data_IF_794471818667
#
_entry.id   IF_794471818667
#
_cell.length_a   1.000
_cell.length_b   1.000
_cell.length_c   1.000
_cell.angle_alpha   90.00
_cell.angle_beta   90.00
_cell.angle_gamma   90.00
#
_symmetry.space_group_name_H-M   'P 1'
#
loop_
_entity.id
_entity.type
_entity.pdbx_description
1 polymer ?
#
# COMPACT_ATOMS: atom_id res chain seq x y z
N UNK A 1 15.51 25.18 7.22
CA UNK A 1 15.99 24.76 5.52
C UNK A 1 16.70 23.63 5.34
N UNK A 2 16.52 22.26 5.64
CA UNK A 2 17.21 21.32 5.55
C UNK A 2 15.79 20.35 5.24
N UNK A 3 16.02 19.11 4.75
CA UNK A 3 14.55 18.48 4.36
C UNK A 3 14.24 18.12 2.97
N UNK A 4 14.66 18.92 2.14
CA UNK A 4 13.99 18.94 0.54
C UNK A 4 15.51 18.20 -0.18
N UNK A 5 16.21 17.73 0.42
CA UNK A 5 17.45 17.18 -0.61
C UNK A 5 17.55 15.50 0.13
N UNK A 6 17.34 15.03 1.19
CA UNK A 6 17.47 13.95 1.76
C UNK A 6 16.31 13.46 1.57
N UNK A 7 14.73 13.53 1.36
CA UNK A 7 13.74 12.94 1.25
C UNK A 7 13.93 12.43 -0.49
N UNK A 8 14.16 13.08 -1.62
CA UNK A 8 14.24 13.14 -2.91
C UNK A 8 15.06 11.93 -3.07
N UNK A 9 16.31 11.67 -2.38
CA UNK A 9 17.35 10.50 -2.28
C UNK A 9 16.71 9.56 -2.16
N UNK A 10 16.40 9.26 -0.85
CA UNK A 10 15.38 8.14 -0.57
C UNK A 10 14.48 7.27 -1.27
N UNK A 11 13.74 8.34 -2.05
CA UNK A 11 12.31 7.99 -2.70
C UNK A 11 13.06 7.37 -3.96
N UNK A 12 14.20 7.91 -4.72
CA UNK A 12 14.52 7.23 -5.86
C UNK A 12 15.49 5.53 -5.42
N UNK A 13 15.56 5.37 -4.21
CA UNK A 13 16.14 4.12 -3.46
C UNK A 13 15.08 2.88 -3.47
N UNK A 14 13.93 3.48 -3.10
CA UNK A 14 12.57 2.32 -2.74
C UNK A 14 12.09 2.46 -4.07
N UNK A 15 11.73 3.48 -5.56
CA UNK A 15 11.59 3.02 -6.20
C UNK A 15 12.37 2.05 -7.36
N UNK A 16 13.67 2.18 -6.87
CA UNK A 16 14.39 0.97 -7.85
C UNK A 16 14.55 -0.12 -6.92
N UNK A 17 14.59 -0.49 -5.35
CA UNK A 17 13.86 -1.75 -4.77
C UNK A 17 12.52 -2.15 -5.58
N UNK A 18 12.01 -1.50 -5.66
CA UNK A 18 10.49 -1.64 -6.14
C UNK A 18 10.47 -2.64 -7.49
N UNK A 19 11.41 -1.75 -8.63
CA UNK A 19 11.62 -2.23 -9.53
C UNK A 19 12.66 -3.55 -9.58
N UNK A 20 13.66 -3.83 -8.26
CA UNK A 20 14.02 -4.56 -8.91
C UNK A 20 13.28 -6.10 -7.88
N UNK A 21 12.40 -6.12 -7.33
CA UNK A 21 11.39 -6.57 -6.60
C UNK A 21 10.45 -7.39 -8.08
N UNK A 22 10.80 -6.73 -8.75
CA UNK A 22 9.47 -6.80 -9.74
C UNK A 22 10.02 -7.63 -10.64
N UNK A 23 11.27 -7.06 -10.97
CA UNK A 23 11.86 -7.87 -11.97
C UNK A 23 12.57 -9.72 -11.19
N UNK A 24 12.85 -9.87 -10.34
CA UNK A 24 13.04 -11.05 -9.42
C UNK A 24 11.91 -11.75 -9.31
N UNK A 25 10.47 -11.30 -9.32
CA UNK A 25 9.24 -12.04 -9.13
C UNK A 25 8.97 -12.76 -10.60
N UNK A 26 9.10 -11.95 -11.09
CA UNK A 26 8.79 -12.29 -12.78
C UNK A 26 9.93 -13.18 -13.38
N UNK A 27 11.32 -13.16 -12.95
CA UNK A 27 12.23 -13.63 -13.57
C UNK A 27 12.12 -15.82 -12.46
N UNK A 28 11.31 -15.37 -11.47
CA UNK A 28 11.24 -16.39 -10.73
C UNK A 28 10.38 -17.07 -10.96
N UNK A 29 8.93 -16.88 -11.11
CA UNK A 29 7.55 -16.94 -11.35
C UNK A 29 7.73 -17.79 -13.09
N UNK A 30 8.73 -17.22 -13.92
CA UNK A 30 8.99 -18.21 -15.00
C UNK A 30 9.65 -19.37 -15.11
N UNK A 31 10.67 -19.70 -13.93
CA UNK A 31 10.93 -20.81 -13.74
C UNK A 31 9.96 -21.89 -13.67
N UNK A 32 8.65 -21.84 -13.34
CA UNK A 32 7.62 -22.63 -13.27
C UNK A 32 6.72 -23.31 -14.50
N UNK A 33 6.38 -23.84 -14.59
CA UNK A 33 5.38 -24.39 -15.48
C UNK A 33 4.09 -24.07 -15.11
N UNK A 34 3.46 -23.08 -15.49
CA UNK A 34 2.17 -22.48 -15.99
C UNK A 34 2.66 -20.96 -14.46
N UNK A 35 3.69 -20.81 -14.34
CA UNK A 35 4.25 -19.67 -13.60
C UNK A 35 3.62 -18.65 -13.97
N UNK A 36 3.48 -16.78 -13.63
CA UNK A 36 2.76 -16.02 -13.92
C UNK A 36 3.45 -15.11 -14.82
N UNK A 37 3.20 -15.43 -16.22
CA UNK A 37 3.73 -14.42 -17.57
C UNK A 37 3.58 -13.23 -17.20
N UNK A 38 3.62 -12.12 -16.71
CA UNK A 38 2.99 -11.16 -16.52
C UNK A 38 3.95 -10.06 -15.79
N UNK A 39 2.71 -8.74 -15.15
CA UNK A 39 4.08 -7.86 -14.86
C UNK A 39 3.26 -8.24 -13.10
N UNK A 40 4.58 -7.98 -12.13
CA UNK A 40 4.31 -8.16 -10.88
C UNK A 40 4.07 -6.77 -10.14
N UNK A 41 3.01 -6.25 -9.49
CA UNK A 41 2.63 -5.01 -8.66
C UNK A 41 3.73 -5.37 -7.40
N UNK A 42 4.04 -4.17 -6.92
CA UNK A 42 5.04 -4.07 -5.86
C UNK A 42 4.71 -3.23 -5.05
N UNK A 43 4.13 -3.30 -3.57
CA UNK A 43 3.98 -2.05 -2.83
C UNK A 43 4.63 -2.03 -1.77
N UNK A 44 5.55 -1.27 -2.05
CA UNK A 44 6.25 -1.00 -0.36
C UNK A 44 5.34 0.00 0.98
N UNK A 45 5.27 -0.77 1.94
CA UNK A 45 4.56 0.22 2.77
C UNK A 45 5.75 1.11 3.93
N UNK A 46 5.25 2.31 4.05
CA UNK A 46 5.97 3.14 4.94
C UNK A 46 5.45 3.65 6.11
N UNK A 47 4.08 2.78 6.76
CA UNK A 47 3.41 2.94 8.17
C UNK A 47 2.89 4.57 7.84
N UNK A 48 3.64 5.12 8.55
CA UNK A 48 3.10 7.22 8.72
C UNK A 48 3.93 7.75 7.72
N UNK A 49 4.23 6.91 6.46
CA UNK A 49 5.06 7.77 5.52
C UNK A 49 4.23 7.33 4.07
N UNK A 50 3.94 8.01 3.05
CA UNK A 50 3.73 7.51 1.49
C UNK A 50 3.85 6.76 1.52
N UNK A 51 3.28 5.40 0.44
CA UNK A 51 3.69 4.14 -0.35
C UNK A 51 4.49 4.35 -1.47
N UNK A 52 5.28 3.59 -1.96
CA UNK A 52 5.54 3.47 -3.02
C UNK A 52 4.96 2.21 -3.49
N UNK A 53 4.80 2.50 -4.64
CA UNK A 53 4.20 1.45 -6.09
C UNK A 53 4.82 1.14 -7.15
N UNK A 54 5.54 0.14 -7.52
CA UNK A 54 6.01 -0.50 -8.82
C UNK A 54 4.64 -1.34 -9.51
N UNK A 55 3.84 -0.55 -10.63
CA UNK A 55 2.85 -0.83 -11.21
C UNK A 55 2.65 -0.26 -12.61
N UNK A 56 2.00 -1.14 -13.57
CA UNK A 56 2.20 -0.72 -15.04
C UNK A 56 3.09 -0.17 -15.42
N UNK A 57 4.79 -0.76 -15.54
CA UNK A 57 5.52 -0.42 -15.20
C UNK A 57 5.83 1.22 -15.21
N UNK A 58 5.39 1.77 -13.85
CA UNK A 58 6.11 2.76 -13.23
C UNK A 58 6.10 2.54 -11.68
N UNK A 59 7.25 3.64 -11.85
CA UNK A 59 7.09 3.75 -9.70
C UNK A 59 6.19 5.06 -9.42
N UNK A 60 5.21 4.82 -8.92
CA UNK A 60 4.22 6.09 -8.02
C UNK A 60 4.46 6.15 -6.98
N UNK A 61 4.73 7.16 -6.26
CA UNK A 61 4.32 7.54 -5.02
C UNK A 61 2.80 7.77 -4.77
N UNK A 62 2.70 7.07 -3.51
CA UNK A 62 1.02 7.08 -3.24
C UNK A 62 1.00 7.87 -2.00
N UNK A 63 0.71 9.14 -2.08
CA UNK A 63 0.47 9.89 -0.71
C UNK A 63 -0.60 9.29 0.43
N UNK A 64 0.05 9.59 1.86
CA UNK A 64 -1.11 9.07 2.82
C UNK A 64 -2.59 9.46 2.77
N UNK A 65 -4.07 8.70 2.57
CA UNK A 65 -5.09 8.89 2.11
C UNK A 65 -5.86 9.57 3.60
N UNK A 66 -4.81 9.24 5.06
CA UNK A 66 -5.29 9.47 6.16
C UNK A 66 -4.28 9.50 7.04
N UNK A 67 -4.04 10.63 7.49
CA UNK A 67 -2.60 10.61 8.24
C UNK A 67 -3.59 10.52 9.84
N UNK A 68 -2.50 9.92 10.67
CA UNK A 68 -2.95 9.78 12.19
C UNK A 68 -1.97 10.32 13.12
N UNK A 69 -2.65 11.83 14.19
CA UNK A 69 -1.58 11.93 14.88
C UNK A 69 -1.15 11.05 15.80
N UNK A 70 0.55 11.49 16.43
CA UNK A 70 1.00 10.31 17.13
C UNK A 70 0.05 9.87 18.34
N UNK A 71 -0.68 11.03 19.03
CA UNK A 71 -1.19 10.51 20.30
C UNK A 71 -2.64 9.85 20.45
N UNK A 72 -3.02 9.60 19.01
CA UNK A 72 -4.01 8.52 18.50
C UNK A 72 -3.82 7.44 17.81
N UNK A 73 -2.47 7.04 17.93
CA UNK A 73 -2.01 5.66 17.76
C UNK A 73 -1.83 4.65 19.16
N UNK A 74 -2.55 3.63 18.65
CA UNK A 74 -3.29 2.56 19.91
C UNK A 74 -1.88 1.46 19.98
N UNK A 75 -2.40 1.12 19.13
CA UNK A 75 -1.71 -0.20 18.65
C UNK A 75 -1.51 -0.41 16.78
N UNK A 76 0.12 -0.62 16.80
CA UNK A 76 0.47 -0.93 15.08
C UNK A 76 0.04 -2.33 14.72
N UNK A 77 0.31 -3.32 15.50
CA UNK A 77 -0.39 -4.34 15.22
C UNK A 77 -1.25 -4.62 14.46
N UNK A 78 -1.37 -5.41 13.88
CA UNK A 78 -1.88 -6.01 12.06
C UNK A 78 -2.32 -4.85 11.51
N UNK A 79 -2.07 -3.66 11.45
CA UNK A 79 -2.04 -2.46 10.08
C UNK A 79 -1.59 -2.72 8.85
N UNK A 80 -0.65 -3.92 9.04
CA UNK A 80 0.18 -4.32 7.21
C UNK A 80 -0.94 -5.32 6.62
N UNK A 81 -1.32 -6.30 7.58
CA UNK A 81 -2.52 -7.60 7.30
C UNK A 81 -3.73 -6.74 6.78
N UNK A 82 -4.25 -5.61 7.81
CA UNK A 82 -5.43 -4.89 7.67
C UNK A 82 -5.25 -4.02 6.09
N UNK A 83 -3.79 -3.73 5.63
CA UNK A 83 -3.78 -3.11 4.46
C UNK A 83 -3.75 -4.08 3.15
N UNK A 84 -3.13 -5.32 3.45
CA UNK A 84 -3.05 -6.33 2.36
C UNK A 84 -4.35 -6.88 2.20
N UNK A 85 -5.04 -6.89 3.36
CA UNK A 85 -6.67 -7.53 3.05
C UNK A 85 -7.27 -6.77 2.31
N UNK A 86 -7.78 -5.05 2.44
CA UNK A 86 -7.98 -4.01 1.86
C UNK A 86 -7.61 -3.86 0.19
N UNK A 87 -6.52 -3.93 0.35
CA UNK A 87 -5.88 -3.82 -0.77
C UNK A 87 -6.18 -4.54 -2.07
N UNK A 88 -6.50 -5.70 -1.69
CA UNK A 88 -6.99 -7.01 -2.06
C UNK A 88 -8.51 -6.44 -2.77
N UNK A 89 -9.34 -6.68 -1.39
CA UNK A 89 -10.47 -6.06 -1.72
C UNK A 89 -10.88 -4.74 -2.69
N UNK A 90 -9.80 -3.47 -2.92
CA UNK A 90 -10.09 -2.59 -3.63
C UNK A 90 -9.62 -2.49 -4.74
N UNK A 91 -8.43 -3.64 -5.32
CA UNK A 91 -7.83 -3.50 -6.49
C UNK A 91 -8.80 -4.63 -6.83
N UNK A 92 -9.30 -5.68 -6.53
CA UNK A 92 -10.47 -6.46 -7.57
C UNK A 92 -11.79 -5.36 -7.58
N UNK A 93 -11.92 -4.25 -7.12
CA UNK A 93 -13.47 -3.34 -7.42
C UNK A 93 -12.69 -2.22 -9.01
N UNK A 94 -10.96 -2.29 -9.11
CA UNK A 94 -10.59 -1.52 -9.78
C UNK A 94 -9.40 -2.18 -10.45
N UNK A 95 -8.89 -3.34 -10.96
CA UNK A 95 -7.51 -3.82 -11.31
C UNK A 95 -6.70 -3.27 -12.44
N UNK A 96 -7.03 -1.71 -13.01
CA UNK A 96 -6.13 -1.43 -14.01
C UNK A 96 -5.85 0.15 -13.02
N UNK A 97 -5.95 0.28 -11.71
CA UNK A 97 -5.74 1.36 -10.80
C UNK A 97 -5.15 0.80 -9.51
N UNK A 98 -4.11 -0.01 -9.83
CA UNK A 98 -3.83 -0.57 -8.15
C UNK A 98 -3.22 0.50 -7.49
N UNK A 99 -2.91 2.18 -7.91
CA UNK A 99 -2.32 3.03 -6.91
C UNK A 99 -3.59 3.90 -6.32
N UNK A 100 -5.03 3.43 -6.68
CA UNK A 100 -6.19 3.85 -6.23
C UNK A 100 -6.46 3.09 -5.02
N UNK A 101 -6.20 1.42 -5.32
CA UNK A 101 -6.79 0.35 -3.90
C UNK A 101 -5.51 0.97 -2.81
N UNK A 102 -4.22 1.02 -3.59
CA UNK A 102 -2.98 1.79 -2.45
C UNK A 102 -3.58 2.49 -2.06
N UNK A 103 -3.77 3.29 -1.98
CA UNK A 103 -4.32 5.03 -1.46
C UNK A 103 -5.80 4.24 -0.15
N UNK A 104 -6.74 3.80 -1.38
CA UNK A 104 -7.66 3.15 -0.05
C UNK A 104 -7.28 2.28 0.82
N UNK A 105 -6.79 1.68 0.84
CA UNK A 105 -6.02 0.36 1.51
C UNK A 105 -4.94 1.18 2.69
N UNK A 106 -4.40 2.07 2.06
CA UNK A 106 -3.27 3.03 3.28
C UNK A 106 -4.47 3.96 4.65
N UNK A 107 -5.36 4.12 3.65
CA UNK A 107 -7.13 4.74 5.01
C UNK A 107 -6.87 3.56 5.68
N UNK A 108 -7.15 2.36 5.23
CA UNK A 108 -8.15 0.82 6.17
C UNK A 108 -7.00 0.97 7.19
N UNK A 109 -5.95 0.79 6.91
CA UNK A 109 -4.73 0.44 7.71
C UNK A 109 -4.25 1.09 8.32
N UNK A 110 -4.67 2.76 8.33
CA UNK A 110 -4.54 4.03 9.16
C UNK A 110 -5.51 3.98 10.38
N UNK A 111 -6.62 3.08 9.96
CA UNK A 111 -7.88 2.87 11.10
C UNK A 111 -7.67 2.22 11.87
N UNK A 112 -6.89 1.21 11.56
CA UNK A 112 -6.74 0.10 12.12
C UNK A 112 -5.81 0.46 13.25
N UNK A 113 -4.87 1.56 13.59
CA UNK A 113 -3.75 2.11 14.41
C UNK A 113 -4.69 2.44 15.53
N UNK A 114 -5.63 2.82 15.63
CA UNK A 114 -6.53 3.63 15.91
C UNK A 114 -7.18 2.91 17.67
N UNK A 115 -7.13 1.59 17.33
CA UNK A 115 -7.80 0.63 17.73
C UNK A 115 -6.60 -0.53 18.54
N UNK A 116 -6.71 -1.05 19.62
CA UNK A 116 -5.80 -1.93 19.87
C UNK A 116 -6.58 -3.12 19.38
N UNK A 117 -5.01 -4.39 19.34
CA UNK A 117 -5.30 -5.69 18.87
C UNK A 117 -5.26 -5.92 17.27
N UNK A 118 -4.74 -6.88 16.55
CA UNK A 118 -4.87 -6.72 14.85
C UNK A 118 -6.23 -6.90 14.41
N UNK A 119 -6.72 -8.40 14.14
CA UNK A 119 -7.99 -8.54 13.62
C UNK A 119 -9.43 -8.08 13.71
N UNK A 120 -9.22 -7.75 15.59
CA UNK A 120 -10.26 -6.64 16.01
C UNK A 120 -10.14 -5.16 15.89
N UNK A 121 -8.99 -4.62 15.51
CA UNK A 121 -9.12 -3.36 15.06
C UNK A 121 -9.66 -3.15 13.76
N UNK A 122 -9.77 -4.04 12.65
CA UNK A 122 -10.06 -3.77 11.57
C UNK A 122 -11.51 -3.46 11.35
N UNK A 123 -11.46 -2.27 10.70
CA UNK A 123 -12.54 -1.29 10.51
C UNK A 123 -14.02 -2.29 9.96
N UNK A 124 -15.42 -1.94 10.48
CA UNK A 124 -16.30 -3.15 9.35
C UNK A 124 -16.60 -1.46 8.14
N UNK A 125 -17.28 -2.21 7.09
CA UNK A 125 -17.64 -1.11 6.18
C UNK A 125 -18.66 -0.11 6.55
N UNK A 126 -19.48 -0.17 7.45
CA UNK A 126 -20.05 0.99 8.63
C UNK A 126 -18.98 2.03 8.90
N UNK A 127 -17.94 1.52 9.09
CA UNK A 127 -17.02 2.56 9.78
C UNK A 127 -16.17 3.45 9.35
N UNK A 128 -16.16 2.88 7.93
CA UNK A 128 -15.29 3.57 7.06
C UNK A 128 -16.14 4.45 5.96
N UNK A 129 -15.80 5.55 5.99
CA UNK A 129 -16.38 6.55 4.40
C UNK A 129 -16.55 6.25 3.30
N UNK A 130 -18.44 6.46 2.93
CA UNK A 130 -18.17 6.78 1.66
C UNK A 130 -18.00 6.41 0.35
N UNK A 131 -17.02 7.58 0.32
CA UNK A 131 -16.17 7.45 -0.69
C UNK A 131 -14.85 6.90 -1.14
N UNK A 132 -14.22 6.35 0.09
CA UNK A 132 -13.49 4.63 -0.23
C UNK A 132 -14.15 3.78 -1.53
N UNK A 133 -15.64 3.75 -1.37
CA UNK A 133 -16.27 2.64 -2.33
C UNK A 133 -17.22 3.52 -3.50
N UNK A 134 -16.60 4.49 -4.02
CA UNK A 134 -17.25 4.94 -4.96
C UNK A 134 -16.33 4.75 -5.77
N UNK A 135 -16.84 4.75 -7.53
CA UNK A 135 -15.56 4.25 -8.44
C UNK A 135 -15.20 5.87 -8.93
N UNK A 136 -14.17 5.65 -8.84
CA UNK A 136 -13.20 6.59 -9.10
C UNK A 136 -13.53 6.99 -11.40
#
# INVERSE_FOLDING_TARGET
MWDSEAAATETNDEGQIARRLHDVMIRTASRFPGGARGLANVVITRGAHPCVIFANGKTTEVPLAKQVPSELVVDTTGAGDSFAGSFAYFLLQAPNSPEAAVAKATFVAAQSVTKKAAAESYAGRHELPDHLFQRS
#
